data_IF_712161872602
#
_entry.id   IF_712161872602
#
_cell.length_a   1.000
_cell.length_b   1.000
_cell.length_c   1.000
_cell.angle_alpha   90.00
_cell.angle_beta   90.00
_cell.angle_gamma   90.00
#
_symmetry.space_group_name_H-M   'P 1'
#
loop_
_entity.id
_entity.type
_entity.pdbx_description
1 polymer ?
#
# COMPACT_ATOMS: atom_id res chain seq x y z
N UNK A 1 23.91 0.76 11.49
CA UNK A 1 22.69 1.05 11.05
C UNK A 1 22.49 -0.78 11.10
N UNK A 2 20.74 -0.51 11.93
CA UNK A 2 20.56 -2.06 11.90
C UNK A 2 20.04 -2.65 11.33
N UNK A 3 20.43 -4.01 10.76
CA UNK A 3 20.28 -4.65 9.31
C UNK A 3 19.25 -4.33 8.71
N UNK A 4 19.17 -4.25 7.32
CA UNK A 4 17.85 -4.23 6.42
C UNK A 4 17.23 -5.14 6.62
N UNK A 5 16.45 -5.40 7.27
CA UNK A 5 15.32 -6.92 7.03
C UNK A 5 15.11 -7.00 5.85
N UNK A 6 15.27 -7.49 5.06
CA UNK A 6 15.50 -7.96 3.44
C UNK A 6 14.75 -8.81 3.04
N UNK A 7 13.83 -9.07 3.77
CA UNK A 7 13.13 -10.39 3.59
C UNK A 7 11.32 -9.31 2.91
N UNK A 8 10.60 -10.12 1.57
CA UNK A 8 10.03 -9.56 1.49
C UNK A 8 8.81 -9.05 2.54
N UNK A 9 8.21 -7.91 1.97
CA UNK A 9 7.35 -7.61 3.05
C UNK A 9 5.94 -7.16 2.18
N UNK A 10 4.66 -8.33 2.56
CA UNK A 10 3.25 -8.04 1.62
C UNK A 10 2.49 -7.27 2.94
N UNK A 11 1.76 -6.05 2.28
CA UNK A 11 0.79 -5.60 2.81
C UNK A 11 -0.26 -5.73 2.57
N UNK A 12 -1.57 -6.80 3.03
CA UNK A 12 -2.73 -6.30 2.53
C UNK A 12 -3.82 -5.29 2.94
N UNK A 13 -3.91 -4.73 2.35
CA UNK A 13 -5.02 -3.80 2.74
C UNK A 13 -6.63 -4.45 2.54
N UNK A 14 -7.22 -4.85 3.60
CA UNK A 14 -9.03 -4.98 3.45
C UNK A 14 -9.46 -4.02 3.86
N UNK A 15 -10.51 -3.75 3.04
CA UNK A 15 -11.26 -2.53 2.45
C UNK A 15 -10.75 -1.70 1.85
N UNK A 16 -9.84 -1.98 0.83
CA UNK A 16 -8.95 -1.25 -0.11
C UNK A 16 -10.37 0.49 -0.52
N UNK A 17 -11.36 -0.41 -1.09
CA UNK A 17 -12.38 0.34 -1.64
C UNK A 17 -12.60 1.52 -0.40
N UNK A 18 -12.46 1.37 0.60
CA UNK A 18 -12.94 2.11 1.74
C UNK A 18 -11.94 3.53 1.73
N UNK A 19 -12.47 4.33 2.72
CA UNK A 19 -12.25 6.31 2.34
C UNK A 19 -10.93 6.48 3.79
N UNK A 20 -10.91 5.46 4.36
CA UNK A 20 -9.53 5.49 5.16
C UNK A 20 -8.40 5.34 4.08
N UNK A 21 -8.30 4.06 3.18
CA UNK A 21 -7.51 3.36 2.67
C UNK A 21 -7.16 4.65 1.82
N UNK A 22 -8.25 5.77 1.09
CA UNK A 22 -7.40 6.29 0.16
C UNK A 22 -7.32 7.87 1.12
N UNK A 23 -7.98 8.11 2.01
CA UNK A 23 -7.51 9.57 2.64
C UNK A 23 -5.99 8.99 3.43
N UNK A 24 -5.79 8.26 4.38
CA UNK A 24 -4.94 8.20 5.07
C UNK A 24 -3.44 6.91 5.07
N UNK A 25 -4.30 5.62 4.36
CA UNK A 25 -3.51 4.74 4.52
C UNK A 25 -2.31 4.56 3.18
N UNK A 26 -2.78 4.75 2.24
CA UNK A 26 -2.28 4.93 0.62
C UNK A 26 -1.16 6.06 0.61
N UNK A 27 -1.71 7.21 1.14
CA UNK A 27 -0.85 8.42 1.37
C UNK A 27 0.25 8.31 2.49
N UNK A 28 0.03 7.46 3.55
CA UNK A 28 0.89 7.21 4.77
C UNK A 28 1.91 6.08 3.75
N UNK A 29 1.94 5.17 3.58
CA UNK A 29 2.65 4.07 2.37
C UNK A 29 3.82 4.92 1.89
N UNK A 30 3.04 5.83 0.96
CA UNK A 30 3.42 6.53 -0.30
C UNK A 30 4.81 6.94 0.21
N UNK A 31 4.56 8.00 1.98
CA UNK A 31 5.46 9.24 2.14
C UNK A 31 6.47 8.60 2.75
N UNK A 32 6.06 6.83 3.60
CA UNK A 32 7.15 6.02 4.01
C UNK A 32 8.14 5.60 3.11
N UNK A 33 7.40 4.86 1.78
CA UNK A 33 8.15 4.71 0.86
C UNK A 33 9.41 5.95 0.03
N UNK A 34 9.09 6.82 0.27
CA UNK A 34 9.79 8.34 -0.67
C UNK A 34 10.68 8.29 0.66
N UNK A 35 10.65 8.43 2.12
CA UNK A 35 11.35 8.09 3.16
C UNK A 35 12.57 6.97 3.56
N UNK A 36 12.57 5.65 2.46
CA UNK A 36 13.24 4.88 2.38
C UNK A 36 12.72 4.12 3.64
N UNK A 37 11.63 4.47 4.49
CA UNK A 37 11.21 3.41 5.28
C UNK A 37 10.54 2.37 5.48
N UNK A 38 10.09 1.81 4.35
CA UNK A 38 9.77 0.39 4.05
C UNK A 38 10.93 -0.58 3.68
N UNK A 39 10.40 -1.82 4.10
CA UNK A 39 11.00 -2.88 3.83
C UNK A 39 11.61 -2.78 1.85
N UNK A 40 12.87 -2.74 1.21
CA UNK A 40 13.03 -2.77 0.09
C UNK A 40 12.45 -3.42 -1.09
N UNK A 41 11.59 -4.59 -0.38
CA UNK A 41 11.05 -5.44 -1.37
C UNK A 41 9.27 -5.45 -0.80
N UNK A 42 8.77 -4.46 -0.64
CA UNK A 42 7.53 -3.95 -0.11
C UNK A 42 6.39 -4.21 -0.70
N UNK A 43 5.14 -5.00 -0.72
CA UNK A 43 4.28 -5.13 -1.56
C UNK A 43 2.84 -4.49 -1.35
N UNK A 44 1.92 -3.98 -1.92
CA UNK A 44 1.25 -3.20 -1.56
C UNK A 44 -0.26 -4.48 -2.00
N UNK A 45 -0.82 -5.21 -1.52
CA UNK A 45 -2.22 -5.85 -1.97
C UNK A 45 -3.40 -5.35 -1.41
N UNK A 46 -4.39 -4.82 -2.09
CA UNK A 46 -5.73 -4.28 -1.95
C UNK A 46 -7.14 -5.30 -2.24
N UNK A 47 -7.62 -5.59 -1.37
CA UNK A 47 -8.73 -6.57 -1.39
C UNK A 47 -10.36 -5.53 -0.68
N UNK A 48 -11.31 -5.62 -1.73
CA UNK A 48 -12.62 -5.21 -1.48
C UNK A 48 -13.57 -6.45 -2.37
N UNK A 49 -14.66 -5.91 -1.74
CA UNK A 49 -15.87 -6.59 -2.09
C UNK A 49 -16.69 -6.22 -3.44
N UNK A 50 -16.21 -4.55 -3.72
CA UNK A 50 -16.43 -4.10 -4.60
C UNK A 50 -15.48 -4.83 -6.35
N UNK A 51 -16.59 -5.16 -7.56
CA UNK A 51 -15.92 -5.92 -8.36
C UNK A 51 -14.70 -4.31 -9.49
N UNK A 52 -13.32 -4.35 -9.07
CA UNK A 52 -12.29 -3.14 -9.32
C UNK A 52 -11.08 -4.03 -9.92
N UNK A 53 -10.93 -3.66 -10.73
CA UNK A 53 -9.87 -4.02 -11.49
C UNK A 53 -8.78 -3.03 -10.34
N UNK A 54 -7.40 -3.59 -10.79
CA UNK A 54 -6.32 -2.67 -10.26
C UNK A 54 -6.24 -1.41 -11.28
N UNK A 55 -6.46 -1.55 -12.37
CA UNK A 55 -6.30 -0.43 -13.42
C UNK A 55 -7.84 1.21 -12.44
N UNK A 56 -8.61 0.74 -12.23
CA UNK A 56 -9.56 1.84 -11.82
C UNK A 56 -9.46 1.72 -10.38
N UNK A 57 -8.81 0.81 -9.67
CA UNK A 57 -8.07 0.90 -8.08
C UNK A 57 -7.11 2.20 -8.01
N UNK A 58 -5.83 1.91 -9.24
CA UNK A 58 -4.83 2.52 -8.90
C UNK A 58 -5.25 4.54 -9.67
N UNK A 59 -6.27 4.34 -10.67
CA UNK A 59 -6.69 5.24 -11.02
C UNK A 59 -7.53 6.15 -9.96
N UNK A 60 -8.26 5.58 -8.92
CA UNK A 60 -9.01 6.85 -7.91
C UNK A 60 -7.76 7.11 -6.77
N UNK A 61 -6.63 6.37 -6.99
CA UNK A 61 -5.40 6.72 -5.91
C UNK A 61 -4.56 8.46 -6.75
N UNK A 62 -4.92 8.55 -7.22
CA UNK A 62 -4.26 9.87 -8.01
C UNK A 62 -4.76 10.81 -7.15
#
# INVERSE_FOLDING_TARGET
MPESNSLPTTIVIFGASGDLTYRKLIPALYNNFRKKRLPPQTRIVGFARRPWDDAFFRARLL
#
